data_IF_237303034471
#
_entry.id   IF_237303034471
#
_cell.length_a   1.000
_cell.length_b   1.000
_cell.length_c   1.000
_cell.angle_alpha   90.00
_cell.angle_beta   90.00
_cell.angle_gamma   90.00
#
_symmetry.space_group_name_H-M   'P 1'
#
loop_
_entity.id
_entity.type
_entity.pdbx_description
1 polymer ?
#
# COMPACT_ATOMS: atom_id res chain seq x y z
N UNK A 1 -18.69 -6.80 -17.10
CA UNK A 1 -18.64 -6.30 -15.44
C UNK A 1 -17.15 -5.56 -15.48
N UNK A 2 -17.30 -4.80 -14.55
CA UNK A 2 -16.44 -4.11 -14.23
C UNK A 2 -15.53 -4.84 -13.26
N UNK A 3 -13.79 -4.52 -13.41
CA UNK A 3 -13.00 -5.04 -13.00
C UNK A 3 -12.84 -4.89 -11.06
N UNK A 4 -12.29 -5.37 -10.51
CA UNK A 4 -11.88 -5.47 -8.72
C UNK A 4 -10.83 -5.14 -8.67
N UNK A 5 -10.65 -3.76 -7.80
CA UNK A 5 -9.32 -3.42 -6.81
C UNK A 5 -9.22 -3.29 -5.71
N UNK A 6 -7.57 -4.42 -5.20
CA UNK A 6 -7.33 -4.82 -4.14
C UNK A 6 -5.82 -4.25 -4.07
N UNK A 7 -6.03 -4.10 -2.94
CA UNK A 7 -4.69 -3.34 -2.31
C UNK A 7 -4.26 -4.08 -1.46
N UNK A 8 -2.91 -4.48 -1.85
CA UNK A 8 -1.72 -5.45 -0.44
C UNK A 8 -1.01 -3.99 0.21
N UNK A 9 -1.31 -4.06 1.84
CA UNK A 9 -0.30 -3.16 2.59
C UNK A 9 0.18 -3.17 3.60
N UNK A 10 0.62 -2.83 4.68
CA UNK A 10 1.62 -2.85 5.41
C UNK A 10 3.09 -2.08 5.52
N UNK A 11 3.66 -2.61 6.82
CA UNK A 11 5.19 -1.97 7.03
C UNK A 11 5.56 -2.96 5.80
N UNK A 12 7.13 -1.89 6.43
CA UNK A 12 8.04 -2.38 5.52
C UNK A 12 8.99 -3.77 5.51
N UNK A 13 8.90 -5.26 5.25
CA UNK A 13 9.32 -6.27 5.83
C UNK A 13 8.02 -7.35 5.76
N UNK A 14 6.59 -6.80 6.05
CA UNK A 14 5.98 -7.61 6.22
C UNK A 14 5.42 -8.80 5.02
N UNK A 15 6.36 -8.72 3.91
CA UNK A 15 6.18 -9.72 2.80
C UNK A 15 5.02 -9.76 1.73
N UNK A 16 4.60 -8.14 1.78
CA UNK A 16 3.64 -7.72 0.52
C UNK A 16 4.24 -8.21 -1.19
N UNK A 17 4.79 -8.10 -1.75
CA UNK A 17 5.29 -8.32 -2.84
C UNK A 17 5.02 -9.70 -2.93
N UNK A 18 5.88 -10.29 -1.81
CA UNK A 18 5.37 -11.98 -2.09
C UNK A 18 4.63 -12.76 -2.20
N UNK A 19 3.57 -11.83 -1.23
CA UNK A 19 1.99 -12.17 -1.23
C UNK A 19 1.49 -12.01 -2.33
N UNK A 20 1.85 -10.80 -3.18
CA UNK A 20 1.29 -10.14 -4.32
C UNK A 20 1.39 -10.92 -5.42
N UNK A 21 2.27 -11.31 -5.73
CA UNK A 21 2.97 -12.57 -6.63
C UNK A 21 2.22 -13.51 -6.26
N UNK A 22 1.78 -13.96 -5.17
CA UNK A 22 1.54 -15.76 -5.18
C UNK A 22 -0.03 -15.73 -5.39
N UNK A 23 -0.81 -14.21 -4.77
CA UNK A 23 -2.12 -14.18 -5.09
C UNK A 23 -2.45 -13.88 -6.84
N UNK A 24 -1.51 -13.25 -6.90
CA UNK A 24 -2.13 -13.21 -8.51
C UNK A 24 -1.84 -14.54 -9.78
N UNK A 25 -0.72 -14.88 -8.92
CA UNK A 25 -0.44 -16.90 -9.49
C UNK A 25 -2.12 -17.52 -9.44
N UNK A 26 -2.45 -17.53 -7.96
CA UNK A 26 -3.57 -17.99 -7.79
C UNK A 26 -4.74 -17.80 -8.15
N UNK A 27 -5.12 -16.30 -8.34
CA UNK A 27 -5.87 -16.23 -9.53
C UNK A 27 -5.88 -16.04 -10.27
N UNK A 28 -4.69 -16.17 -11.09
CA UNK A 28 -5.22 -16.79 -12.83
C UNK A 28 -4.91 -17.93 -12.99
N UNK A 29 -4.97 -19.15 -12.43
CA UNK A 29 -5.06 -20.17 -12.12
C UNK A 29 -6.53 -20.28 -11.86
N UNK A 30 -7.31 -19.58 -11.12
CA UNK A 30 -8.68 -19.76 -11.28
C UNK A 30 -9.66 -19.12 -12.66
N UNK A 31 -8.53 -18.85 -13.59
CA UNK A 31 -9.40 -17.95 -14.83
C UNK A 31 -9.59 -16.22 -15.06
N UNK A 32 -8.96 -15.57 -13.40
CA UNK A 32 -9.04 -14.63 -13.85
C UNK A 32 -8.01 -13.79 -14.24
N UNK A 33 -8.27 -12.69 -15.53
CA UNK A 33 -7.69 -11.64 -15.37
C UNK A 33 -6.87 -10.63 -14.50
N UNK A 34 -5.19 -10.71 -14.36
CA UNK A 34 -4.74 -9.80 -13.32
C UNK A 34 -3.72 -8.98 -13.60
N UNK A 35 -4.31 -8.21 -13.27
CA UNK A 35 -2.90 -6.78 -13.27
C UNK A 35 -2.30 -6.69 -12.60
N UNK A 36 -1.14 -6.75 -12.03
CA UNK A 36 -0.18 -6.30 -10.78
C UNK A 36 0.57 -4.84 -11.08
N UNK A 37 0.44 -4.16 -10.10
CA UNK A 37 1.20 -2.98 -10.47
C UNK A 37 1.39 -2.31 -8.27
N UNK A 38 2.13 -1.35 -8.39
CA UNK A 38 2.29 -0.58 -7.31
C UNK A 38 2.48 0.43 -7.28
N UNK A 39 2.99 1.22 -5.85
CA UNK A 39 3.09 2.75 -5.75
C UNK A 39 4.33 2.80 -4.61
N UNK A 40 5.33 3.88 -4.95
CA UNK A 40 5.21 4.68 -6.00
C UNK A 40 5.22 3.92 -7.61
N UNK A 41 4.26 4.71 -8.39
CA UNK A 41 3.84 3.80 -9.52
C UNK A 41 5.40 3.75 -10.85
N UNK A 42 5.04 3.11 -11.89
CA UNK A 42 6.34 3.17 -12.87
C UNK A 42 6.04 4.99 -13.74
N UNK A 43 5.00 5.95 -13.61
CA UNK A 43 4.89 6.81 -14.30
C UNK A 43 6.14 8.04 -13.84
N UNK A 44 5.90 9.03 -14.21
CA UNK A 44 6.39 10.02 -14.25
C UNK A 44 7.11 10.26 -13.05
N UNK A 45 6.17 10.67 -12.40
CA UNK A 45 5.75 11.61 -10.87
C UNK A 45 6.55 10.32 -10.09
N UNK A 46 5.97 9.00 -10.14
CA UNK A 46 6.55 7.78 -9.26
C UNK A 46 7.80 7.68 -8.72
N UNK A 47 8.42 7.40 -10.41
CA UNK A 47 9.85 7.81 -10.98
C UNK A 47 10.43 8.59 -10.25
N UNK A 48 10.23 10.24 -10.36
CA UNK A 48 11.14 10.67 -8.85
C UNK A 48 10.96 10.89 -8.01
N UNK A 49 9.48 10.73 -7.52
CA UNK A 49 9.69 9.81 -5.70
C UNK A 49 10.34 8.81 -5.57
N UNK A 50 10.64 7.61 -6.42
CA UNK A 50 11.54 6.94 -6.43
C UNK A 50 13.19 7.00 -5.90
N UNK A 51 13.46 8.32 -7.24
CA UNK A 51 14.36 8.75 -7.06
C UNK A 51 14.89 9.54 -5.19
N UNK A 52 13.94 10.80 -5.20
CA UNK A 52 13.94 11.12 -4.02
C UNK A 52 14.44 9.82 -2.54
N UNK A 53 13.84 9.07 -2.93
CA UNK A 53 13.61 8.03 -1.88
C UNK A 53 14.83 6.90 -1.77
N UNK A 54 15.70 6.94 -3.35
CA UNK A 54 16.59 6.19 -2.84
C UNK A 54 18.06 7.37 -2.56
N UNK A 55 17.97 8.50 -2.34
CA UNK A 55 18.79 9.38 -2.10
C UNK A 55 19.17 9.95 -3.40
N UNK A 56 18.98 9.59 -4.65
CA UNK A 56 19.74 10.52 -5.84
C UNK A 56 19.43 11.66 -6.23
N UNK A 57 18.36 11.98 -5.39
CA UNK A 57 17.92 13.63 -5.74
C UNK A 57 18.25 14.23 -4.21
N UNK A 58 19.97 15.12 -3.77
CA UNK A 58 19.76 15.32 -2.59
C UNK A 58 19.78 16.74 -2.42
N UNK A 59 19.74 17.95 -3.51
CA UNK A 59 19.04 18.97 -3.86
C UNK A 59 17.28 19.16 -4.14
N UNK A 60 17.32 19.92 -3.20
CA UNK A 60 15.79 20.49 -3.05
C UNK A 60 14.86 19.11 -2.49
N UNK A 61 15.32 18.24 -1.94
CA UNK A 61 14.40 17.46 -0.94
C UNK A 61 13.19 18.14 -0.69
N UNK A 62 11.79 17.45 -0.88
CA UNK A 62 10.67 18.15 -0.44
C UNK A 62 10.58 18.38 0.62
N UNK A 63 10.09 18.87 1.19
CA UNK A 63 9.77 18.90 2.95
C UNK A 63 8.61 17.65 2.89
N UNK A 64 8.10 17.11 3.64
CA UNK A 64 6.93 16.63 4.43
C UNK A 64 5.55 17.33 3.68
N UNK A 65 5.17 18.06 3.89
CA UNK A 65 3.75 18.59 3.13
C UNK A 65 4.19 18.35 1.17
N UNK A 66 5.44 18.54 0.89
CA UNK A 66 5.43 18.44 -0.69
C UNK A 66 5.34 17.08 -0.92
N UNK A 67 6.23 15.69 -0.44
CA UNK A 67 6.06 14.73 -0.64
C UNK A 67 4.44 14.08 -0.50
N UNK A 68 3.91 14.19 0.64
CA UNK A 68 2.54 13.97 0.77
C UNK A 68 2.09 14.16 -0.24
N UNK A 69 1.81 15.22 -0.81
CA UNK A 69 1.11 16.16 -2.06
C UNK A 69 1.57 15.38 -3.29
N UNK A 70 3.15 15.27 -3.62
CA UNK A 70 3.84 14.43 -4.88
C UNK A 70 2.92 12.76 -4.56
N UNK A 71 2.83 11.89 -3.68
CA UNK A 71 2.51 10.70 -3.34
C UNK A 71 1.27 10.77 -3.93
N UNK A 72 0.13 12.10 -3.90
CA UNK A 72 -1.66 11.87 -3.94
C UNK A 72 -1.02 12.22 -5.74
N UNK A 73 -0.36 12.85 -6.23
CA UNK A 73 -0.28 13.30 -7.85
C UNK A 73 0.14 11.46 -8.29
N UNK A 74 0.78 11.25 -8.03
CA UNK A 74 1.74 9.85 -8.45
C UNK A 74 0.06 8.85 -8.38
N UNK A 75 -0.28 8.93 -7.34
CA UNK A 75 -1.78 8.08 -7.58
C UNK A 75 -2.78 8.37 -8.22
N UNK A 76 -2.73 9.29 -8.24
CA UNK A 76 -4.00 10.02 -9.57
C UNK A 76 -3.58 9.91 -10.80
N UNK A 77 -2.01 9.87 -11.38
CA UNK A 77 -1.47 9.55 -12.35
C UNK A 77 -1.76 8.17 -12.81
N UNK A 78 -1.52 7.50 -12.05
CA UNK A 78 -1.36 5.73 -11.43
C UNK A 78 -2.67 5.15 -12.13
N UNK A 79 -3.65 6.16 -11.54
CA UNK A 79 -5.48 5.44 -11.50
C UNK A 79 -5.84 5.77 -12.88
N UNK A 80 -5.57 7.17 -13.67
CA UNK A 80 -5.80 7.50 -14.27
C UNK A 80 -5.33 6.75 -16.09
N UNK A 81 -3.66 6.62 -15.48
CA UNK A 81 -3.05 5.66 -17.17
C UNK A 81 -2.80 4.36 -16.64
N UNK A 82 -3.12 3.51 -15.20
CA UNK A 82 -3.40 2.29 -15.83
C UNK A 82 -4.17 1.63 -14.90
N UNK A 83 -4.66 1.77 -13.63
CA UNK A 83 -5.61 1.47 -12.55
C UNK A 83 -7.12 0.93 -13.41
N UNK A 84 -7.14 2.25 -13.76
CA UNK A 84 -9.03 2.56 -14.35
C UNK A 84 -9.25 1.47 -15.93
N UNK A 85 -7.82 1.75 -16.89
CA UNK A 85 -7.75 0.94 -17.95
C UNK A 85 -7.61 -0.56 -17.62
N UNK A 86 -7.56 -0.80 -16.78
CA UNK A 86 -7.74 -2.17 -16.87
C UNK A 86 -8.84 -2.61 -15.58
N UNK A 87 -9.37 -1.92 -14.89
CA UNK A 87 -10.48 -2.22 -14.09
C UNK A 87 -11.66 -2.29 -15.44
N UNK A 88 -11.90 -1.26 -16.26
CA UNK A 88 -12.81 -1.16 -17.49
C UNK A 88 -12.81 -2.65 -18.19
N UNK A 89 -11.34 -3.02 -18.43
CA UNK A 89 -11.63 -4.53 -19.27
C UNK A 89 -12.07 -5.46 -18.43
N UNK A 90 -12.53 -5.19 -16.92
CA UNK A 90 -12.83 -6.30 -16.16
C UNK A 90 -11.69 -7.00 -15.42
N UNK A 91 -10.56 -6.89 -15.34
CA UNK A 91 -9.34 -7.59 -14.74
C UNK A 91 -9.88 -7.03 -13.51
N UNK A 92 -8.69 -7.81 -12.06
CA UNK A 92 -8.38 -7.69 -11.11
C UNK A 92 -6.82 -6.91 -10.90
N UNK A 93 -7.15 -5.91 -10.41
CA UNK A 93 -6.26 -5.20 -10.24
C UNK A 93 -5.44 -5.16 -8.72
N UNK A 94 -4.01 -5.72 -8.52
CA UNK A 94 -3.45 -5.98 -7.41
C UNK A 94 -2.27 -4.80 -7.20
N UNK A 95 -2.42 -4.28 -5.73
CA UNK A 95 -1.88 -2.53 -6.38
C UNK A 95 -0.87 -3.26 -4.87
N UNK A 96 0.55 -3.32 -4.63
CA UNK A 96 1.42 -3.29 -3.60
C UNK A 96 1.50 -1.62 -3.42
N UNK A 97 1.03 -1.14 -1.96
CA UNK A 97 0.62 -0.31 -1.56
C UNK A 97 -0.09 0.82 -2.74
N UNK A 98 -1.07 1.56 -1.58
CA UNK A 98 -1.77 2.93 -2.09
C UNK A 98 -2.03 3.51 -1.27
N UNK A 99 -3.18 4.17 -0.83
CA UNK A 99 -3.09 5.70 -0.32
C UNK A 99 -3.25 4.77 1.18
N UNK A 100 -3.61 3.79 1.89
CA UNK A 100 -3.32 3.46 2.90
C UNK A 100 -1.99 3.75 3.52
N UNK A 101 -0.50 3.42 3.08
CA UNK A 101 0.48 3.58 2.79
C UNK A 101 0.72 5.29 2.87
N UNK A 102 0.36 6.17 2.35
CA UNK A 102 0.38 7.17 2.25
C UNK A 102 -0.18 8.16 3.75
N UNK A 103 -1.55 7.78 3.71
CA UNK A 103 -1.97 7.45 5.01
C UNK A 103 -1.42 7.33 6.59
N UNK A 104 -0.15 6.37 6.55
CA UNK A 104 -0.01 5.90 7.63
C UNK A 104 1.88 5.89 7.60
N UNK A 105 2.42 6.35 6.57
CA UNK A 105 3.72 7.07 6.26
C UNK A 105 3.79 8.38 5.96
N UNK A 106 2.90 8.87 5.72
CA UNK A 106 2.82 10.42 5.86
C UNK A 106 2.54 10.89 6.88
N UNK A 107 1.34 10.60 7.56
CA UNK A 107 1.47 11.30 9.19
C UNK A 107 2.33 10.59 10.04
N UNK A 108 3.06 9.55 10.03
CA UNK A 108 3.93 8.73 11.08
C UNK A 108 5.39 9.88 11.38
N UNK A 109 5.32 10.62 9.52
CA UNK A 109 6.93 11.55 9.67
C UNK A 109 6.10 12.99 9.46
N UNK A 110 5.45 13.18 9.70
CA UNK A 110 4.24 14.43 9.85
C UNK A 110 5.60 15.62 11.34
N UNK A 111 5.14 16.45 11.14
CA UNK A 111 5.65 17.39 12.17
C UNK A 111 5.55 17.54 13.55
N UNK A 112 6.48 16.98 14.15
CA UNK A 112 6.66 17.11 15.83
C UNK A 112 5.82 17.39 16.16
N UNK A 113 4.63 16.98 17.17
CA UNK A 113 3.75 17.96 18.46
C UNK A 113 2.51 18.00 17.43
N UNK A 114 2.41 17.79 16.05
CA UNK A 114 0.93 17.69 15.39
C UNK A 114 0.19 16.42 15.91
N UNK A 115 -1.31 17.10 15.92
CA UNK A 115 -2.09 16.12 15.99
C UNK A 115 -2.13 15.21 15.11
N UNK A 116 -1.96 13.63 15.23
CA UNK A 116 -1.77 12.48 14.47
C UNK A 116 -2.76 12.47 13.79
N UNK A 117 -3.70 12.42 14.24
CA UNK A 117 -5.35 12.36 13.28
C UNK A 117 -5.74 13.23 12.65
N UNK A 118 -5.36 14.73 12.71
CA UNK A 118 -5.70 15.31 11.65
C UNK A 118 -5.07 15.67 10.82
N UNK A 119 -3.72 15.50 10.59
CA UNK A 119 -2.73 14.79 9.77
C UNK A 119 -3.27 13.96 9.17
N UNK A 120 -3.69 12.37 9.40
CA UNK A 120 -4.18 11.44 8.50
C UNK A 120 -5.54 12.08 7.78
N UNK A 121 -6.30 12.52 8.26
CA UNK A 121 -7.47 12.99 7.83
C UNK A 121 -7.33 14.17 6.26
N UNK A 122 -5.97 15.00 6.86
CA UNK A 122 -5.37 16.11 5.46
C UNK A 122 -5.02 14.74 4.45
N UNK A 123 -4.36 13.69 5.14
CA UNK A 123 -3.63 12.68 3.92
C UNK A 123 -4.43 12.43 3.34
N UNK A 124 -5.85 11.66 3.93
CA UNK A 124 -6.88 11.34 3.68
C UNK A 124 -7.72 12.21 2.62
N UNK A 125 -7.96 13.43 2.69
CA UNK A 125 -8.29 14.16 2.18
C UNK A 125 -7.66 14.80 0.75
N UNK A 126 -6.76 14.56 0.63
CA UNK A 126 -5.43 15.14 -0.63
C UNK A 126 -5.86 13.59 -1.69
N UNK A 127 -5.94 12.31 -1.38
CA UNK A 127 -6.26 11.39 -2.18
C UNK A 127 -8.07 11.05 -1.96
N UNK A 128 -8.73 12.08 -2.23
CA UNK A 128 -9.98 12.01 -2.05
C UNK A 128 -10.77 11.66 -3.17
N UNK A 129 -10.22 11.59 -4.79
CA UNK A 129 -10.45 11.80 -5.66
C UNK A 129 -9.83 10.52 -6.45
N UNK A 130 -9.24 9.91 -5.61
CA UNK A 130 -8.28 8.57 -6.17
C UNK A 130 -9.56 7.65 -6.30
N UNK A 131 -8.92 6.38 -7.20
CA UNK A 131 -10.29 5.34 -7.10
C UNK A 131 -10.26 4.74 -5.78
N UNK A 132 -11.12 4.01 -4.69
CA UNK A 132 -11.46 3.66 -4.09
C UNK A 132 -11.11 2.32 -3.94
N UNK A 133 -10.32 1.69 -3.42
CA UNK A 133 -10.29 -0.05 -3.39
C UNK A 133 -11.42 -0.58 -3.02
N UNK A 134 -11.78 -2.01 -3.75
CA UNK A 134 -12.88 -2.93 -3.39
C UNK A 134 -12.49 -3.45 -2.12
N UNK A 135 -11.10 -4.25 -2.00
CA UNK A 135 -10.75 -4.64 -0.82
C UNK A 135 -9.33 -3.77 -0.32
N UNK A 136 -8.78 -3.76 0.84
CA UNK A 136 -7.79 -3.67 1.34
C UNK A 136 -7.09 -4.90 2.21
N UNK A 137 -6.06 -5.25 2.25
CA UNK A 137 -5.28 -6.63 2.91
C UNK A 137 -4.19 -5.86 3.25
N UNK A 138 -4.01 -5.69 4.88
CA UNK A 138 -3.36 -4.91 5.40
C UNK A 138 -2.49 -6.25 6.49
N UNK A 139 -1.17 -6.09 5.62
CA UNK A 139 -0.28 -7.05 6.41
C UNK A 139 -0.10 -6.54 8.07
N UNK A 140 -0.58 -6.82 8.59
CA UNK A 140 0.31 -6.73 10.37
C UNK A 140 0.88 -7.63 10.55
N UNK A 141 2.37 -6.99 10.60
CA UNK A 141 3.62 -7.59 11.62
C UNK A 141 4.09 -6.56 12.80
N UNK A 142 4.24 -6.99 13.39
CA UNK A 142 5.32 -6.47 14.73
C UNK A 142 6.47 -5.79 14.00
N UNK A 143 6.49 -4.53 14.12
CA UNK A 143 8.64 -4.09 13.13
C UNK A 143 9.40 -4.62 14.00
N UNK A 144 9.40 -5.25 14.42
CA UNK A 144 11.05 -6.00 14.85
C UNK A 144 11.05 -7.45 14.24
N UNK A 145 9.59 -8.12 13.94
CA UNK A 145 10.01 -9.16 13.36
C UNK A 145 10.21 -8.72 11.41
N UNK A 146 9.73 -7.37 11.54
CA UNK A 146 9.74 -6.87 10.15
C UNK A 146 11.44 -6.30 9.31
N UNK A 147 11.69 -5.79 11.00
CA UNK A 147 13.01 -5.63 10.73
C UNK A 147 13.97 -6.89 10.67
N UNK A 148 13.81 -7.96 10.95
CA UNK A 148 14.74 -9.34 11.26
C UNK A 148 14.57 -9.38 10.17
N UNK A 149 13.61 -9.81 8.97
CA UNK A 149 13.16 -10.38 7.88
C UNK A 149 13.93 -9.35 6.96
N UNK A 150 13.74 -8.08 6.95
CA UNK A 150 14.76 -6.78 6.22
C UNK A 150 16.04 -7.06 6.48
N UNK A 151 16.82 -7.19 7.01
CA UNK A 151 17.95 -7.85 7.71
C UNK A 151 18.66 -9.30 6.88
N UNK A 152 17.41 -10.44 7.08
CA UNK A 152 18.09 -11.51 6.39
C UNK A 152 18.05 -11.03 4.72
N UNK A 153 17.34 -10.69 4.04
CA UNK A 153 17.39 -10.20 2.40
C UNK A 153 18.49 -9.81 1.87
N UNK A 154 19.18 -8.88 2.77
CA UNK A 154 20.48 -7.95 2.26
C UNK A 154 19.87 -7.25 1.51
N UNK A 155 19.70 -5.87 1.93
CA UNK A 155 19.59 -4.77 0.78
C UNK A 155 19.80 -3.37 1.85
N UNK A 156 20.19 -2.15 1.08
CA UNK A 156 20.40 -1.15 1.51
C UNK A 156 19.30 0.07 2.08
N UNK A 157 19.66 0.13 3.68
CA UNK A 157 18.29 1.02 4.65
C UNK A 157 17.93 1.86 3.50
N UNK A 158 16.65 2.19 3.76
CA UNK A 158 15.79 2.94 2.91
C UNK A 158 15.67 3.88 3.97
N UNK A 159 15.24 5.11 3.38
CA UNK A 159 14.79 6.42 3.92
C UNK A 159 13.67 6.37 5.45
N UNK A 160 12.78 5.19 5.83
CA UNK A 160 11.92 5.19 6.61
C UNK A 160 11.84 3.87 7.16
N UNK A 161 13.26 2.95 7.50
CA UNK A 161 13.10 2.19 7.66
C UNK A 161 14.28 2.04 9.13
N UNK A 162 13.71 3.15 9.96
CA UNK A 162 13.94 2.90 11.81
C UNK A 162 13.04 1.75 12.61
N UNK A 163 13.42 1.64 13.44
CA UNK A 163 12.14 0.56 14.13
C UNK A 163 11.26 1.50 14.72
N UNK A 164 11.88 2.75 15.20
CA UNK A 164 11.18 3.88 16.02
C UNK A 164 9.25 4.13 14.94
N UNK A 165 10.32 4.10 13.28
CA UNK A 165 9.26 5.10 12.96
C UNK A 165 8.79 3.93 12.22
N UNK A 166 8.90 2.54 12.14
CA UNK A 166 7.87 1.64 11.90
C UNK A 166 6.87 1.32 12.94
N UNK A 167 6.89 1.65 14.29
CA UNK A 167 6.28 1.59 15.05
C UNK A 167 4.79 2.61 14.98
N UNK A 168 5.41 3.58 14.70
CA UNK A 168 4.67 4.33 14.39
C UNK A 168 3.96 4.39 13.39
N UNK A 169 4.74 4.14 12.09
CA UNK A 169 3.80 3.69 10.76
C UNK A 169 2.51 2.25 11.10
N UNK A 170 2.76 1.51 11.76
CA UNK A 170 1.95 0.46 12.13
C UNK A 170 0.67 1.26 13.40
N UNK A 171 1.21 1.74 13.92
CA UNK A 171 0.24 2.70 14.96
C UNK A 171 -0.91 3.35 13.82
N UNK A 172 -0.23 4.32 12.94
CA UNK A 172 -1.27 4.81 12.10
C UNK A 172 -2.05 4.13 11.55
N UNK A 173 -1.33 2.91 10.56
CA UNK A 173 -2.33 1.58 10.19
C UNK A 173 -3.40 1.27 10.95
N UNK A 174 -2.84 0.94 12.09
CA UNK A 174 -4.12 0.77 13.32
C UNK A 174 -5.40 1.54 13.09
N UNK A 175 -5.13 2.98 12.93
CA UNK A 175 -6.26 4.10 13.00
C UNK A 175 -7.13 4.11 11.66
N UNK A 176 -6.05 3.75 10.54
CA UNK A 176 -6.83 3.77 9.19
C UNK A 176 -8.70 3.28 9.08
N UNK A 177 -9.33 2.47 10.34
CA UNK A 177 -10.65 2.64 9.78
C UNK A 177 -11.19 4.50 10.54
N UNK A 178 -10.50 4.89 11.51
CA UNK A 178 -11.18 6.36 11.61
C UNK A 178 -11.07 7.54 10.51
N UNK A 179 -9.84 6.78 10.00
CA UNK A 179 -10.42 8.18 8.88
C UNK A 179 -10.70 7.66 7.40
N UNK A 180 -10.95 6.24 7.19
CA UNK A 180 -11.62 5.54 5.97
C UNK A 180 -12.11 4.23 6.25
N UNK A 181 -13.45 4.61 6.85
CA UNK A 181 -14.96 4.06 7.90
C UNK A 181 -15.38 3.22 6.95
N UNK A 182 -15.54 3.23 5.48
CA UNK A 182 -16.34 2.77 4.40
C UNK A 182 -15.20 2.08 3.62
N UNK A 183 -13.80 1.53 3.49
CA UNK A 183 -13.14 1.12 3.40
C UNK A 183 -13.26 -0.68 3.54
N UNK A 184 -13.23 -1.52 2.94
CA UNK A 184 -13.48 -3.03 3.46
C UNK A 184 -11.75 -3.10 3.16
N UNK A 185 -11.24 -3.10 4.97
CA UNK A 185 -10.14 -3.16 5.26
C UNK A 185 -10.32 -4.88 6.35
N UNK A 186 -9.48 -5.47 5.90
CA UNK A 186 -8.58 -6.96 6.07
C UNK A 186 -7.50 -6.84 6.47
N UNK A 187 -7.38 -7.21 8.03
CA UNK A 187 -6.05 -7.15 8.72
C UNK A 187 -5.82 -9.45 8.59
N UNK A 188 -4.69 -9.14 8.17
CA UNK A 188 -3.58 -10.28 7.87
C UNK A 188 -2.49 -10.16 8.95
N UNK A 189 -3.12 -11.28 9.78
CA UNK A 189 -1.48 -11.78 10.67
C UNK A 189 -0.29 -12.06 9.94
N UNK A 190 0.70 -11.30 9.80
CA UNK A 190 1.70 -11.51 8.54
C UNK A 190 3.03 -12.26 9.81
N UNK A 191 2.57 -12.93 10.97
CA UNK A 191 3.68 -13.39 11.31
C UNK A 191 3.62 -14.95 11.43
N UNK A 192 2.27 -15.01 10.65
CA UNK A 192 2.35 -16.34 10.29
C UNK A 192 3.16 -16.58 9.40
N UNK A 193 3.09 -17.79 8.87
CA UNK A 193 3.78 -18.96 7.87
C UNK A 193 3.04 -17.97 6.03
N UNK A 194 4.18 -18.07 5.65
CA UNK A 194 4.14 -17.64 4.40
C UNK A 194 2.43 -17.75 3.99
N UNK A 195 2.10 -19.78 3.48
CA UNK A 195 1.60 -19.98 3.50
C UNK A 195 -0.39 -19.89 4.10
N UNK A 196 -0.30 -19.84 5.02
CA UNK A 196 -1.56 -19.76 6.23
C UNK A 196 -1.90 -18.10 5.78
N UNK A 197 -0.83 -16.96 5.62
CA UNK A 197 -1.16 -15.59 5.08
C UNK A 197 -1.70 -15.89 3.72
N UNK A 198 -0.98 -16.41 2.74
CA UNK A 198 -1.31 -16.54 1.52
C UNK A 198 -2.92 -16.66 1.31
N UNK A 199 -3.28 -18.23 2.38
CA UNK A 199 -4.50 -18.68 1.90
C UNK A 199 -6.06 -17.62 2.94
N UNK A 200 -5.42 -16.90 3.41
CA UNK A 200 -6.18 -16.13 4.09
C UNK A 200 -6.56 -14.61 3.04
N UNK A 201 -5.72 -14.12 2.63
CA UNK A 201 -5.18 -13.12 1.66
C UNK A 201 -6.51 -13.67 0.36
N UNK A 202 -6.06 -15.25 -0.01
CA UNK A 202 -6.89 -15.92 -1.08
C UNK A 202 -8.39 -15.81 -0.98
N UNK A 203 -8.34 -16.21 0.50
CA UNK A 203 -9.93 -16.44 0.67
C UNK A 203 -10.96 -15.13 0.51
N UNK A 204 -10.31 -14.58 1.32
CA UNK A 204 -10.84 -12.89 1.07
C UNK A 204 -10.68 -12.35 -0.19
N UNK A 205 -9.59 -12.55 -1.07
CA UNK A 205 -10.08 -12.00 -3.01
C UNK A 205 -10.98 -13.07 -3.34
N UNK A 206 -11.42 -14.01 -3.07
CA UNK A 206 -12.32 -15.00 -3.58
C UNK A 206 -13.69 -14.60 -2.80
N UNK A 207 -13.85 -14.35 -2.11
CA UNK A 207 -15.26 -13.57 -1.11
C UNK A 207 -15.79 -12.68 -2.22
N UNK A 208 -14.46 -11.55 -2.35
CA UNK A 208 -14.89 -10.21 -2.76
C UNK A 208 -14.93 -10.83 -4.23
N UNK A 209 -15.11 -11.51 -5.15
CA UNK A 209 -14.74 -12.20 -6.79
C UNK A 209 -16.08 -12.83 -6.69
N UNK A 210 -16.94 -13.74 -6.06
CA UNK A 210 -18.13 -14.26 -5.56
C UNK A 210 -18.74 -13.27 -5.78
N UNK A 211 -19.05 -12.60 -4.54
CA UNK A 211 -20.82 -11.45 -4.42
C UNK A 211 -20.89 -10.79 -5.64
N UNK A 212 -20.13 -11.03 -7.09
CA UNK A 212 -20.01 -10.07 -8.18
C UNK A 212 -20.84 -11.23 -9.69
N UNK A 213 -21.20 -12.38 -9.15
CA UNK A 213 -22.07 -13.03 -10.09
C UNK A 213 -23.33 -13.44 -9.83
#
# INVERSE_FOLDING_TARGET
MTGRFIVVDGVDGAGKSTQVERLAAALRARGHAVHVTGEPSGWPIGQLIRRYLRGELRDGVPGWSSMALLFSADRMQHVEHEILPHLEAGEVVLCDRYDPSSIAYQSAIGPDGADRTELMRWIALLNGHARRPDLVLLLDLDPQLAAARRTQRGGEAELYETLELQRRIRACYAELPAVRPNDRLVRVDASRSIDEVHAQMLAEALALLDVSR
#
